data_IF_765075162236
#
_entry.id   IF_765075162236
#
_cell.length_a   1.000
_cell.length_b   1.000
_cell.length_c   1.000
_cell.angle_alpha   90.00
_cell.angle_beta   90.00
_cell.angle_gamma   90.00
#
_symmetry.space_group_name_H-M   'P 1'
#
loop_
_entity.id
_entity.type
_entity.pdbx_description
1 polymer ?
#
# COMPACT_ATOMS: atom_id res chain seq x y z
N UNK A 1 -27.41 39.23 -9.19
CA UNK A 1 -26.41 38.12 -9.86
C UNK A 1 -24.97 38.23 -9.24
N UNK A 2 -25.05 37.25 -8.48
CA UNK A 2 -23.88 37.19 -7.74
C UNK A 2 -22.54 36.83 -8.17
N UNK A 3 -21.66 37.50 -8.14
CA UNK A 3 -19.91 37.51 -8.99
C UNK A 3 -19.45 36.29 -8.20
N UNK A 4 -19.60 35.60 -9.26
CA UNK A 4 -18.70 34.09 -8.50
C UNK A 4 -17.30 34.50 -8.80
N UNK A 5 -17.36 34.42 -7.49
CA UNK A 5 -15.76 35.11 -6.50
C UNK A 5 -14.78 33.87 -6.79
N UNK A 6 -14.19 33.44 -8.14
CA UNK A 6 -12.93 32.15 -8.06
C UNK A 6 -12.33 32.09 -6.54
N UNK A 7 -12.83 31.25 -5.51
CA UNK A 7 -12.19 30.68 -4.34
C UNK A 7 -10.94 30.46 -4.97
N UNK A 8 -9.70 30.71 -4.02
CA UNK A 8 -8.21 30.85 -4.34
C UNK A 8 -7.99 28.89 -4.17
N UNK A 9 -7.16 28.93 -5.34
CA UNK A 9 -6.74 27.63 -5.15
C UNK A 9 -6.81 27.22 -3.54
N UNK A 10 -6.69 25.47 -3.46
CA UNK A 10 -6.32 24.80 -1.94
C UNK A 10 -5.18 25.43 -1.87
N UNK A 11 -3.80 25.77 -2.14
CA UNK A 11 -3.05 26.21 -1.43
C UNK A 11 -2.21 27.47 -2.60
N UNK A 12 -2.12 28.40 -2.51
CA UNK A 12 -2.02 29.91 -3.65
C UNK A 12 -0.40 29.53 -3.97
N UNK A 13 0.29 28.49 -3.30
CA UNK A 13 2.03 29.01 -3.93
C UNK A 13 2.50 27.79 -4.87
N UNK A 14 3.14 27.60 -5.33
CA UNK A 14 3.56 26.74 -6.05
C UNK A 14 4.39 25.73 -4.99
N UNK A 15 4.18 23.88 -5.39
CA UNK A 15 4.86 23.38 -5.00
C UNK A 15 5.64 23.21 -5.59
N UNK A 16 6.76 22.52 -5.24
CA UNK A 16 8.24 22.19 -5.33
C UNK A 16 8.78 20.19 -5.20
N UNK A 17 8.98 19.82 -6.12
CA UNK A 17 9.06 18.32 -6.00
C UNK A 17 10.50 18.54 -5.31
N UNK A 18 10.78 18.17 -4.10
CA UNK A 18 12.14 17.88 -3.11
C UNK A 18 12.15 16.54 -2.68
N UNK A 19 13.57 16.18 -2.50
CA UNK A 19 13.88 14.53 -1.85
C UNK A 19 13.91 14.72 -0.67
N UNK A 20 12.98 14.92 0.24
CA UNK A 20 12.58 15.69 1.99
C UNK A 20 13.51 14.74 2.80
N UNK A 21 13.43 13.53 2.31
CA UNK A 21 14.06 12.49 3.46
C UNK A 21 15.40 12.64 3.41
N UNK A 22 16.18 13.61 2.33
CA UNK A 22 17.37 14.03 2.87
C UNK A 22 17.34 15.33 3.93
N UNK A 23 16.34 15.84 3.63
CA UNK A 23 16.29 17.50 4.37
C UNK A 23 16.07 16.70 6.10
N UNK A 24 14.84 15.78 5.83
CA UNK A 24 14.83 16.21 7.35
C UNK A 24 15.88 15.19 7.85
N UNK A 25 16.67 13.96 7.45
CA UNK A 25 17.92 14.00 7.95
C UNK A 25 19.02 15.01 8.07
N UNK A 26 19.11 15.66 7.27
CA UNK A 26 20.25 16.77 7.40
C UNK A 26 19.86 18.06 8.96
N UNK A 27 18.28 17.65 9.19
CA UNK A 27 17.62 18.39 10.92
C UNK A 27 17.81 17.43 11.51
N UNK A 28 18.14 15.80 11.70
CA UNK A 28 18.21 15.04 12.63
C UNK A 28 16.90 14.18 12.86
N UNK A 29 16.31 14.33 12.01
CA UNK A 29 15.07 13.53 11.53
C UNK A 29 14.64 12.48 10.95
N UNK A 30 14.03 11.36 11.36
CA UNK A 30 13.84 10.53 10.94
C UNK A 30 13.34 9.81 9.29
N UNK A 31 12.03 10.97 9.52
CA UNK A 31 11.26 11.23 8.36
C UNK A 31 10.84 12.46 8.07
N UNK A 32 9.98 12.77 7.03
CA UNK A 32 9.06 13.86 6.74
C UNK A 32 7.86 13.59 6.81
N UNK A 33 6.63 14.39 7.44
CA UNK A 33 5.37 13.84 7.60
C UNK A 33 4.34 14.55 6.71
N UNK A 34 3.69 14.41 5.96
CA UNK A 34 2.51 15.23 5.06
C UNK A 34 1.75 16.10 6.16
N UNK A 35 1.56 17.33 6.20
CA UNK A 35 0.98 18.41 6.63
C UNK A 35 -0.52 17.83 6.54
N UNK A 36 -1.24 17.37 5.33
CA UNK A 36 -2.03 17.10 4.90
C UNK A 36 -2.81 16.08 5.52
N UNK A 37 -2.47 14.55 5.19
CA UNK A 37 -2.78 13.67 5.37
C UNK A 37 -1.74 12.65 6.91
N UNK A 38 -1.38 13.82 7.27
CA UNK A 38 -0.08 13.15 8.53
C UNK A 38 0.54 12.14 8.73
N UNK A 39 0.26 11.56 7.35
CA UNK A 39 1.37 10.41 6.92
C UNK A 39 2.36 10.71 6.89
N UNK A 40 3.80 9.61 7.91
CA UNK A 40 4.84 9.73 7.39
C UNK A 40 5.52 9.46 6.38
N UNK A 41 6.55 9.72 5.86
CA UNK A 41 7.26 9.01 4.78
C UNK A 41 7.62 7.62 4.93
N UNK A 42 7.87 6.98 5.91
CA UNK A 42 7.86 5.81 5.73
C UNK A 42 6.56 5.07 5.63
N UNK A 43 5.79 5.59 6.07
CA UNK A 43 4.15 4.88 6.27
C UNK A 43 3.69 4.77 4.99
N UNK A 44 4.61 6.02 4.20
CA UNK A 44 4.51 6.48 2.46
C UNK A 44 5.30 5.19 1.68
N UNK A 45 6.55 5.13 2.20
CA UNK A 45 7.32 4.73 1.16
C UNK A 45 7.89 5.34 0.30
N UNK A 46 7.68 6.71 0.40
CA UNK A 46 8.12 7.84 -0.03
C UNK A 46 9.88 8.71 0.08
N UNK A 47 10.52 8.94 -0.87
CA UNK A 47 11.56 9.97 -0.29
C UNK A 47 11.68 11.26 -0.31
N UNK A 48 10.31 11.93 -1.66
CA UNK A 48 10.04 13.35 -2.11
C UNK A 48 8.99 13.52 -0.81
N UNK A 49 8.53 15.16 -1.26
CA UNK A 49 7.38 15.36 -0.79
C UNK A 49 7.33 16.61 -2.17
N UNK A 50 6.02 17.72 -2.20
CA UNK A 50 6.02 18.64 -2.84
C UNK A 50 5.65 19.71 -1.61
N UNK A 51 6.72 20.38 -1.60
CA UNK A 51 6.88 21.24 -0.78
C UNK A 51 6.52 22.76 -1.23
N UNK A 52 6.08 23.36 -0.88
CA UNK A 52 6.12 24.67 -0.52
C UNK A 52 7.23 25.69 0.11
N UNK A 53 7.51 26.77 -0.83
CA UNK A 53 9.20 27.09 -0.40
C UNK A 53 8.45 28.82 0.47
N UNK A 54 7.19 28.80 0.62
CA UNK A 54 6.55 29.83 0.58
C UNK A 54 6.12 30.29 2.04
N UNK A 55 5.51 29.10 2.77
CA UNK A 55 5.10 28.45 3.96
C UNK A 55 5.26 27.32 4.51
N UNK A 56 6.55 26.67 4.07
CA UNK A 56 7.09 25.14 4.81
C UNK A 56 6.04 24.62 4.61
N UNK A 57 5.02 24.23 3.90
CA UNK A 57 4.19 23.24 3.64
C UNK A 57 4.55 22.20 2.92
N UNK A 58 4.63 20.98 3.58
CA UNK A 58 4.91 19.59 3.13
C UNK A 58 4.07 18.43 3.03
N UNK A 59 3.23 18.54 1.20
CA UNK A 59 2.15 17.37 1.08
C UNK A 59 2.95 16.51 0.21
N UNK A 60 2.29 15.07 0.39
CA UNK A 60 2.82 13.86 -0.60
C UNK A 60 1.95 13.90 -2.10
N UNK A 61 2.86 13.24 -2.65
CA UNK A 61 2.31 13.34 -4.12
C UNK A 61 0.25 13.40 -3.86
N UNK A 62 -0.15 12.10 -3.24
CA UNK A 62 -1.26 11.93 -2.99
C UNK A 62 -1.89 13.09 -2.70
N UNK A 63 -1.65 13.90 -2.16
CA UNK A 63 -2.38 14.76 -1.25
C UNK A 63 -2.37 16.50 -2.65
N UNK A 64 -0.97 16.22 -3.25
CA UNK A 64 -0.70 17.00 -3.69
C UNK A 64 -2.04 17.41 -5.29
N UNK A 65 -2.62 16.07 -5.54
CA UNK A 65 -3.55 15.96 -6.80
C UNK A 65 -4.80 16.02 -6.53
N UNK A 66 -5.75 16.91 -7.22
CA UNK A 66 -7.66 16.93 -6.72
C UNK A 66 -7.68 15.48 -6.99
N UNK A 67 -8.97 15.17 -6.06
CA UNK A 67 -9.63 13.78 -6.72
C UNK A 67 -10.72 14.49 -7.08
N UNK A 68 -11.70 12.82 -6.74
CA UNK A 68 -12.69 12.94 -7.33
C UNK A 68 -13.35 11.94 -6.62
N UNK A 69 -14.64 12.28 -6.27
CA UNK A 69 -15.48 10.86 -5.00
C UNK A 69 -16.98 10.44 -5.46
N UNK A 70 -17.46 10.06 -5.21
CA UNK A 70 -18.83 9.72 -5.18
C UNK A 70 -19.77 10.39 -4.91
N UNK A 71 -19.50 11.07 -3.95
CA UNK A 71 -20.20 12.08 -2.45
C UNK A 71 -20.57 13.00 -2.91
N UNK A 72 -20.32 13.83 -3.80
CA UNK A 72 -19.91 14.76 -4.79
C UNK A 72 -19.67 14.95 -5.92
N UNK A 73 -20.10 15.64 -6.84
CA UNK A 73 -20.19 16.17 -8.00
C UNK A 73 -18.53 16.56 -8.45
N UNK A 74 -18.15 17.77 -7.69
CA UNK A 74 -16.97 18.43 -8.18
C UNK A 74 -15.54 17.87 -7.52
N UNK A 75 -14.55 18.15 -7.85
CA UNK A 75 -13.23 17.54 -7.47
C UNK A 75 -12.91 18.34 -5.79
N UNK A 76 -12.02 17.28 -5.79
CA UNK A 76 -11.47 17.97 -3.83
C UNK A 76 -9.93 18.19 -3.85
N UNK A 77 -9.53 19.22 -3.37
CA UNK A 77 -8.40 19.41 -3.63
C UNK A 77 -7.92 20.12 -1.58
N UNK A 78 -6.69 19.40 -1.52
CA UNK A 78 -6.37 19.86 0.08
C UNK A 78 -5.96 21.65 -0.10
N UNK A 79 -7.04 21.75 1.30
CA UNK A 79 -7.03 23.01 2.03
C UNK A 79 -6.40 23.70 2.92
N UNK A 80 -6.01 24.77 2.99
CA UNK A 80 -5.76 25.01 4.50
C UNK A 80 -7.03 25.46 5.37
N UNK A 81 -7.49 24.83 6.17
CA UNK A 81 -8.71 25.05 6.80
C UNK A 81 -8.63 26.54 7.72
N UNK A 82 -8.00 27.10 7.79
CA UNK A 82 -7.61 28.53 8.50
C UNK A 82 -7.90 29.37 7.19
N UNK A 83 -7.77 29.30 5.82
CA UNK A 83 -7.70 29.95 4.67
C UNK A 83 -9.45 30.16 4.58
N UNK A 84 -9.99 28.89 5.11
CA UNK A 84 -11.52 28.89 4.58
C UNK A 84 -12.36 28.87 5.94
N UNK A 85 -12.58 28.54 7.11
CA UNK A 85 -12.68 28.50 8.54
C UNK A 85 -11.79 29.91 9.07
N UNK A 86 -12.67 30.81 9.80
CA UNK A 86 -11.93 31.55 10.57
C UNK A 86 -11.17 30.95 11.64
N UNK A 87 -12.16 30.33 12.59
CA UNK A 87 -11.60 29.31 13.34
C UNK A 87 -10.34 27.86 13.42
N UNK A 88 -10.33 28.01 12.09
CA UNK A 88 -9.90 26.47 11.02
C UNK A 88 -10.47 25.45 11.84
N UNK A 89 -11.45 25.13 12.52
CA UNK A 89 -12.35 23.80 12.66
C UNK A 89 -13.35 23.97 11.56
N UNK A 90 -13.16 22.66 10.77
CA UNK A 90 -14.12 21.69 9.94
C UNK A 90 -14.64 20.51 10.04
N UNK A 91 -15.45 20.46 9.52
CA UNK A 91 -16.34 18.86 9.61
C UNK A 91 -16.12 18.36 8.04
N UNK A 92 -15.95 17.03 8.18
CA UNK A 92 -16.73 16.03 7.09
C UNK A 92 -17.98 15.83 7.07
N UNK A 93 -18.42 16.22 5.52
CA UNK A 93 -19.76 16.19 5.25
C UNK A 93 -20.11 14.59 5.13
N UNK A 94 -19.20 13.89 4.68
CA UNK A 94 -19.35 12.44 4.44
C UNK A 94 -19.30 11.61 5.68
N UNK A 95 -18.38 11.67 6.50
CA UNK A 95 -18.93 10.63 8.39
C UNK A 95 -19.51 11.88 8.91
N UNK A 96 -19.73 12.68 9.24
CA UNK A 96 -19.80 14.48 10.51
C UNK A 96 -18.49 14.18 11.58
N UNK A 97 -17.83 13.39 11.10
CA UNK A 97 -16.64 14.20 12.01
C UNK A 97 -15.37 15.07 12.21
N UNK A 98 -15.46 15.76 13.21
CA UNK A 98 -14.88 17.28 13.19
C UNK A 98 -13.67 17.21 13.61
N UNK A 99 -13.16 18.32 12.69
CA UNK A 99 -11.45 18.36 12.92
C UNK A 99 -10.80 19.67 13.41
N UNK A 100 -10.01 19.90 13.56
CA UNK A 100 -9.32 21.28 14.07
C UNK A 100 -7.77 21.59 13.39
N UNK A 101 -7.62 22.65 13.28
CA UNK A 101 -6.34 23.16 12.22
C UNK A 101 -5.55 23.12 12.51
N UNK A 102 -4.51 21.70 13.83
CA UNK A 102 -3.64 21.53 13.87
C UNK A 102 -3.42 19.91 13.19
N UNK A 103 -4.72 19.65 12.96
CA UNK A 103 -5.33 18.17 12.60
C UNK A 103 -4.81 17.98 11.33
N UNK A 104 -5.59 16.89 10.38
CA UNK A 104 -5.73 16.74 9.43
C UNK A 104 -6.50 18.29 8.44
N UNK A 105 -5.93 18.16 7.06
CA UNK A 105 -6.30 19.09 6.19
C UNK A 105 -7.65 18.49 5.93
N UNK A 106 -8.60 19.44 4.95
CA UNK A 106 -9.81 19.13 4.38
C UNK A 106 -9.07 18.91 3.06
N UNK A 107 -10.00 17.63 2.37
CA UNK A 107 -9.87 17.41 0.72
C UNK A 107 -11.80 18.83 0.59
N UNK A 108 -11.30 19.69 0.21
CA UNK A 108 -12.55 20.74 0.15
C UNK A 108 -12.51 20.78 -1.00
N UNK A 109 -13.72 21.06 -1.81
CA UNK A 109 -14.67 21.43 -3.24
C UNK A 109 -13.88 22.40 -3.62
N UNK A 110 -13.40 22.13 -4.85
CA UNK A 110 -12.60 23.39 -5.49
C UNK A 110 -13.88 24.19 -6.35
N UNK A 111 -15.04 24.41 -6.18
CA UNK A 111 -16.32 24.83 -7.04
C UNK A 111 -16.80 25.46 -5.87
N UNK A 112 -16.29 26.24 -4.73
CA UNK A 112 -16.93 26.59 -3.57
C UNK A 112 -18.10 26.48 -2.85
N UNK A 113 -18.53 24.63 -2.81
CA UNK A 113 -19.57 24.50 -2.49
C UNK A 113 -19.54 24.14 -1.26
N UNK A 114 -18.45 24.42 -0.21
CA UNK A 114 -18.25 24.30 1.31
C UNK A 114 -18.29 22.87 1.64
N UNK A 115 -18.21 21.76 0.76
CA UNK A 115 -17.83 20.44 0.58
C UNK A 115 -16.87 19.71 1.33
N UNK A 116 -16.56 19.17 2.50
CA UNK A 116 -15.47 19.00 2.76
C UNK A 116 -15.09 17.66 3.15
N UNK A 117 -14.01 16.57 2.83
CA UNK A 117 -14.36 15.08 3.20
C UNK A 117 -12.66 14.65 3.94
N UNK A 118 -12.77 14.36 4.46
CA UNK A 118 -11.52 13.69 5.45
C UNK A 118 -10.78 12.29 4.84
N UNK A 119 -9.86 12.64 4.78
CA UNK A 119 -8.63 11.36 4.46
C UNK A 119 -9.36 9.88 4.97
N UNK A 120 -9.57 10.07 6.25
CA UNK A 120 -10.48 8.48 6.15
C UNK A 120 -11.72 8.54 5.45
N UNK A 121 -12.75 9.37 4.35
CA UNK A 121 -13.62 8.74 3.81
C UNK A 121 -13.32 8.81 2.73
N UNK A 122 -11.85 9.31 2.04
CA UNK A 122 -11.40 9.32 0.64
C UNK A 122 -10.55 8.05 0.67
N UNK A 123 -10.63 7.51 1.75
CA UNK A 123 -10.04 5.80 1.89
C UNK A 123 -10.55 4.56 1.54
N UNK A 124 -10.19 3.76 0.60
CA UNK A 124 -11.03 2.36 1.05
C UNK A 124 -9.94 1.24 1.84
N UNK A 125 -10.47 0.88 3.13
CA UNK A 125 -9.59 0.25 3.44
C UNK A 125 -10.09 -1.53 3.45
N UNK A 126 -8.57 -2.11 3.46
CA UNK A 126 -8.30 -3.81 3.57
C UNK A 126 -8.22 -3.66 4.82
N UNK A 127 -8.72 -4.90 5.34
CA UNK A 127 -8.86 -5.45 6.59
C UNK A 127 -9.17 -7.08 6.71
N UNK A 128 -7.94 -7.62 7.47
CA UNK A 128 -7.83 -8.93 7.22
C UNK A 128 -9.65 -9.71 8.10
N UNK A 129 -9.86 -8.91 8.71
CA UNK A 129 -11.79 -9.34 9.62
C UNK A 129 -12.93 -9.10 8.73
N UNK A 130 -12.47 -8.86 7.78
CA UNK A 130 -13.21 -8.72 6.55
C UNK A 130 -12.89 -8.59 5.22
N UNK A 131 -13.06 -9.56 4.39
CA UNK A 131 -13.38 -9.58 2.85
C UNK A 131 -13.51 -8.47 1.84
N UNK A 132 -14.10 -7.75 2.00
CA UNK A 132 -14.85 -6.70 1.27
C UNK A 132 -13.78 -5.45 1.59
N UNK A 133 -13.96 -4.47 0.77
CA UNK A 133 -13.48 -2.71 1.04
C UNK A 133 -14.59 -2.07 2.17
N UNK A 134 -13.87 -1.71 3.17
CA UNK A 134 -14.54 -0.80 3.93
C UNK A 134 -13.93 0.65 3.86
N UNK A 135 -15.01 1.51 4.11
CA UNK A 135 -15.23 2.84 3.84
C UNK A 135 -16.10 4.02 4.82
N UNK A 136 -15.30 4.70 5.79
CA UNK A 136 -15.54 5.24 6.76
C UNK A 136 -16.90 6.19 6.09
N UNK A 137 -17.94 5.79 7.28
CA UNK A 137 -19.39 6.11 7.06
C UNK A 137 -20.33 7.12 7.91
N UNK A 138 -21.48 7.93 7.76
CA UNK A 138 -22.06 8.48 8.28
C UNK A 138 -22.96 7.13 9.34
N UNK A 139 -23.32 6.99 10.68
CA UNK A 139 -23.66 6.09 11.36
C UNK A 139 -25.38 6.69 11.46
N UNK A 140 -25.34 7.98 11.33
CA UNK A 140 -26.81 8.47 11.84
C UNK A 140 -28.14 7.84 9.93
N UNK A 141 -26.67 8.17 9.23
CA UNK A 141 -27.24 7.79 8.32
C UNK A 141 -27.45 6.39 7.37
N UNK A 142 -27.18 5.61 8.05
CA UNK A 142 -26.93 4.12 7.71
C UNK A 142 -27.48 3.40 9.29
N UNK A 143 -28.12 4.00 10.04
CA UNK A 143 -29.09 3.65 11.12
C UNK A 143 -29.48 4.61 11.58
N UNK A 144 -30.41 5.36 10.81
CA UNK A 144 -31.44 6.14 11.65
C UNK A 144 -32.45 5.48 12.64
N UNK A 145 -32.66 4.32 12.54
CA UNK A 145 -33.58 3.90 13.67
C UNK A 145 -33.23 3.69 14.96
N UNK A 146 -31.93 3.66 15.00
CA UNK A 146 -30.99 3.33 16.43
C UNK A 146 -30.46 4.85 16.84
N UNK A 147 -29.52 4.47 17.73
CA UNK A 147 -29.17 6.07 18.62
C UNK A 147 -27.75 5.63 18.41
N UNK A 148 -27.18 4.49 17.66
CA UNK A 148 -26.09 3.94 18.49
C UNK A 148 -25.60 2.95 17.21
N UNK A 149 -24.14 2.81 16.49
CA UNK A 149 -23.93 1.92 15.51
C UNK A 149 -23.05 0.84 16.76
N UNK A 150 -22.91 -0.67 16.30
CA UNK A 150 -22.30 -1.36 17.11
C UNK A 150 -21.05 -2.36 15.93
N UNK A 151 -19.20 -2.25 16.62
CA UNK A 151 -18.35 -2.65 15.93
C UNK A 151 -18.66 -4.72 15.72
N UNK A 152 -18.63 -5.04 14.74
CA UNK A 152 -18.63 -6.29 14.07
C UNK A 152 -17.74 -7.16 15.13
N UNK A 153 -16.49 -6.67 14.82
CA UNK A 153 -15.81 -7.67 15.92
C UNK A 153 -15.08 -7.42 17.32
N UNK A 154 -15.34 -6.11 17.98
CA UNK A 154 -15.08 -5.96 19.30
C UNK A 154 -16.71 -5.68 19.97
N UNK A 155 -17.69 -5.63 19.47
CA UNK A 155 -19.21 -5.66 19.88
C UNK A 155 -19.37 -4.18 20.44
N UNK A 156 -18.06 -3.43 20.66
CA UNK A 156 -18.55 -1.95 21.36
C UNK A 156 -19.31 -0.91 20.73
N UNK A 157 -20.15 -0.30 21.33
CA UNK A 157 -20.59 0.90 20.95
C UNK A 157 -20.72 2.12 20.64
N UNK A 158 -21.02 2.92 19.61
CA UNK A 158 -20.56 4.37 19.27
C UNK A 158 -22.05 5.18 19.02
N UNK A 159 -21.74 6.27 19.97
CA UNK A 159 -23.16 7.10 19.76
C UNK A 159 -23.17 7.55 18.44
N UNK A 160 -24.11 8.41 17.67
CA UNK A 160 -23.88 8.79 15.91
C UNK A 160 -23.36 10.63 16.30
N UNK A 161 -23.04 10.76 17.12
CA UNK A 161 -22.07 12.41 17.57
C UNK A 161 -20.50 11.71 18.15
N UNK A 162 -20.35 10.66 18.00
CA UNK A 162 -18.97 10.31 18.64
C UNK A 162 -17.97 10.88 17.64
N UNK A 163 -17.07 10.85 17.48
CA UNK A 163 -15.64 10.95 17.12
C UNK A 163 -15.96 9.43 16.31
N UNK A 164 -15.53 8.44 16.69
CA UNK A 164 -15.55 6.88 16.05
C UNK A 164 -16.71 6.97 15.45
N UNK A 165 -16.51 6.13 13.91
CA UNK A 165 -17.16 6.58 13.11
C UNK A 165 -17.42 4.75 12.61
N UNK A 166 -18.44 4.47 12.49
CA UNK A 166 -18.33 3.05 11.31
C UNK A 166 -17.26 2.54 10.22
N UNK A 167 -16.18 2.24 10.05
CA UNK A 167 -16.21 1.54 8.37
C UNK A 167 -16.55 0.79 8.15
N UNK A 168 -17.90 1.03 7.21
CA UNK A 168 -18.52 0.17 7.08
C UNK A 168 -18.07 -0.75 5.38
N UNK A 169 -18.66 -2.07 5.73
CA UNK A 169 -18.22 -2.79 4.25
C UNK A 169 -19.58 -1.94 2.75
N UNK A 170 -18.88 -1.76 2.06
CA UNK A 170 -19.88 -1.30 1.01
C UNK A 170 -20.68 -2.25 0.03
N UNK A 171 -20.63 -3.61 0.65
CA UNK A 171 -21.32 -4.92 0.03
C UNK A 171 -22.28 -5.72 1.00
N UNK A 172 -22.06 -5.53 2.36
CA UNK A 172 -22.78 -6.39 3.45
C UNK A 172 -22.89 -5.33 4.29
N UNK A 173 -23.69 -5.88 5.63
CA UNK A 173 -23.71 -4.47 6.86
C UNK A 173 -22.31 -4.77 8.23
N UNK A 174 -21.45 -5.40 7.87
CA UNK A 174 -20.05 -5.51 8.19
C UNK A 174 -19.48 -3.90 8.78
N UNK A 175 -19.67 -3.81 9.93
CA UNK A 175 -18.71 -2.77 10.24
C UNK A 175 -17.88 -3.07 11.49
N UNK A 176 -16.21 -2.09 11.00
CA UNK A 176 -15.38 -1.86 12.19
C UNK A 176 -15.16 -0.39 12.73
N UNK A 177 -14.65 -0.72 14.04
CA UNK A 177 -14.58 0.80 15.20
C UNK A 177 -13.01 1.20 14.32
N UNK A 178 -12.92 2.31 14.50
CA UNK A 178 -11.25 3.03 14.30
C UNK A 178 -9.99 2.06 14.68
N UNK A 179 -10.45 1.43 16.03
CA UNK A 179 -9.36 0.56 16.53
C UNK A 179 -9.13 -1.07 16.27
N UNK A 180 -10.15 -1.11 16.23
CA UNK A 180 -10.52 -2.51 15.44
C UNK A 180 -9.91 -2.62 14.04
N UNK A 181 -9.95 -1.73 13.44
CA UNK A 181 -9.49 -1.13 11.94
C UNK A 181 -8.00 -1.21 11.36
N UNK A 182 -7.72 -0.23 12.85
CA UNK A 182 -6.19 -0.33 13.33
C UNK A 182 -5.24 -1.38 13.34
N UNK A 183 -6.42 -2.07 13.95
CA UNK A 183 -5.45 -3.86 14.73
C UNK A 183 -5.80 -4.88 13.25
N UNK A 184 -6.58 -4.54 12.34
CA UNK A 184 -6.85 -5.49 11.27
C UNK A 184 -6.49 -4.98 9.56
N UNK A 185 -6.07 -3.72 9.35
CA UNK A 185 -5.42 -3.31 8.45
C UNK A 185 -3.93 -3.96 8.28
N UNK A 186 -3.31 -4.16 7.12
CA UNK A 186 -2.36 -4.55 7.07
C UNK A 186 -1.28 -3.56 7.93
N UNK A 187 -1.08 -3.64 9.19
CA UNK A 187 -0.06 -4.04 10.50
C UNK A 187 0.82 -4.84 10.16
N UNK A 188 1.88 -4.84 9.38
CA UNK A 188 3.05 -6.15 9.98
C UNK A 188 2.91 -6.31 11.36
N UNK A 189 3.16 -7.55 12.10
CA UNK A 189 3.16 -8.06 12.76
C UNK A 189 4.41 -7.95 13.32
N UNK A 190 4.32 -6.32 14.60
CA UNK A 190 5.44 -5.78 15.27
C UNK A 190 5.91 -7.61 15.82
N UNK A 191 6.68 -7.73 15.52
CA UNK A 191 7.75 -8.85 16.18
C UNK A 191 8.32 -8.23 17.66
N UNK A 192 7.28 -8.31 18.40
CA UNK A 192 7.91 -7.86 20.12
C UNK A 192 8.01 -9.57 20.52
N UNK A 193 9.25 -9.46 20.57
CA UNK A 193 9.89 -10.87 21.48
C UNK A 193 8.86 -11.13 22.65
N UNK A 194 7.97 -12.13 22.72
CA UNK A 194 7.64 -12.23 24.45
C UNK A 194 8.72 -12.28 24.90
N UNK A 195 8.59 -11.29 26.38
CA UNK A 195 9.24 -11.21 27.18
C UNK A 195 8.91 -12.80 28.07
N UNK A 196 9.73 -13.74 27.77
CA UNK A 196 10.03 -14.94 28.78
C UNK A 196 10.93 -13.87 30.10
N UNK A 197 10.19 -14.19 31.17
CA UNK A 197 11.38 -14.43 32.27
C UNK A 197 11.92 -15.47 32.60
N UNK A 198 13.19 -15.04 32.08
CA UNK A 198 14.21 -15.82 32.89
C UNK A 198 15.29 -15.18 33.67
N UNK A 199 15.01 -16.30 35.45
CA UNK A 199 16.03 -15.81 36.40
C UNK A 199 17.16 -15.83 36.54
N UNK A 200 17.88 -14.88 36.87
CA UNK A 200 18.95 -14.77 37.21
C UNK A 200 20.09 -15.53 37.83
N UNK A 201 20.70 -16.60 37.09
CA UNK A 201 21.99 -17.13 37.27
C UNK A 201 23.58 -17.37 36.76
N UNK A 202 24.43 -16.57 37.55
CA UNK A 202 25.64 -16.13 36.88
C UNK A 202 26.17 -16.79 35.75
N UNK A 203 27.24 -16.71 35.28
CA UNK A 203 28.64 -16.94 34.46
C UNK A 203 28.62 -17.45 33.22
N UNK A 204 29.57 -16.55 32.16
CA UNK A 204 30.47 -16.73 31.01
C UNK A 204 30.24 -17.54 29.99
N UNK A 205 30.22 -16.80 28.76
CA UNK A 205 30.58 -17.47 27.82
C UNK A 205 30.02 -17.12 26.32
N UNK A 206 30.46 -16.10 25.31
CA UNK A 206 29.80 -15.38 23.98
C UNK A 206 29.92 -16.49 23.55
N UNK A 207 28.64 -16.21 22.75
CA UNK A 207 28.40 -17.52 21.63
C UNK A 207 27.41 -16.92 20.82
N UNK A 208 27.84 -16.09 19.39
CA UNK A 208 27.64 -15.56 18.81
C UNK A 208 26.47 -16.79 17.92
N UNK A 209 25.09 -16.76 18.19
CA UNK A 209 24.09 -17.24 17.61
C UNK A 209 24.04 -16.39 16.08
N UNK A 210 24.11 -16.81 14.72
CA UNK A 210 23.80 -16.58 13.80
C UNK A 210 22.63 -17.36 13.01
N UNK A 211 21.15 -17.18 13.20
CA UNK A 211 20.34 -17.85 12.73
C UNK A 211 20.04 -17.83 11.58
N UNK A 212 20.63 -18.59 10.82
CA UNK A 212 20.57 -19.27 9.29
C UNK A 212 19.40 -19.73 8.77
N UNK A 213 18.35 -18.90 8.04
CA UNK A 213 17.01 -19.24 7.65
C UNK A 213 17.61 -19.53 6.80
N UNK A 214 17.38 -20.35 5.47
CA UNK A 214 17.97 -21.16 4.25
C UNK A 214 17.26 -20.29 3.40
N UNK A 215 18.13 -19.60 1.97
CA UNK A 215 17.72 -18.43 1.20
C UNK A 215 16.77 -19.09 0.50
N UNK A 216 16.04 -18.52 0.05
CA UNK A 216 15.09 -18.81 -1.34
C UNK A 216 15.00 -19.02 -2.75
N UNK A 217 14.84 -20.11 -3.20
CA UNK A 217 14.76 -20.59 -4.70
C UNK A 217 14.59 -19.90 -5.76
N UNK A 218 13.45 -19.39 -5.13
CA UNK A 218 12.40 -18.52 -6.74
C UNK A 218 11.87 -17.02 -6.01
N UNK A 219 12.47 -16.09 -7.04
CA UNK A 219 12.09 -14.60 -6.44
C UNK A 219 10.65 -14.86 -7.64
N UNK A 220 9.44 -14.52 -7.04
CA UNK A 220 8.21 -14.19 -7.46
C UNK A 220 8.05 -12.48 -8.20
N UNK A 221 8.22 -12.12 -9.37
CA UNK A 221 7.91 -10.72 -9.60
C UNK A 221 6.54 -10.46 -10.10
N UNK A 222 5.74 -9.61 -9.63
CA UNK A 222 4.21 -9.43 -10.26
C UNK A 222 3.86 -7.97 -10.20
N UNK A 223 2.36 -7.91 -10.97
CA UNK A 223 1.88 -6.65 -10.48
C UNK A 223 0.88 -6.74 -9.35
N UNK A 224 1.05 -5.88 -8.26
CA UNK A 224 0.05 -6.28 -7.38
C UNK A 224 -1.43 -6.60 -7.71
N UNK A 225 -2.27 -6.43 -8.71
CA UNK A 225 -3.32 -6.30 -9.02
C UNK A 225 -3.68 -7.76 -9.29
N UNK A 226 -2.96 -8.98 -9.41
CA UNK A 226 -3.06 -10.06 -9.49
C UNK A 226 -2.92 -11.01 -8.08
N UNK A 227 -2.07 -10.10 -6.84
CA UNK A 227 -1.62 -10.62 -5.96
C UNK A 227 -2.71 -11.74 -5.34
N UNK A 228 -3.48 -12.05 -5.55
CA UNK A 228 -4.20 -12.91 -5.08
C UNK A 228 -3.97 -14.26 -5.91
N UNK A 229 -3.96 -14.03 -6.95
CA UNK A 229 -3.66 -15.50 -7.94
C UNK A 229 -2.01 -15.69 -7.47
N UNK A 230 -1.18 -15.03 -7.41
CA UNK A 230 0.39 -14.67 -7.12
C UNK A 230 0.46 -15.68 -5.45
N UNK A 231 -0.42 -15.20 -4.85
CA UNK A 231 -0.03 -16.12 -3.30
C UNK A 231 -0.54 -17.42 -3.94
N UNK A 232 -1.81 -17.81 -4.31
CA UNK A 232 -2.12 -19.15 -4.87
C UNK A 232 -1.34 -19.76 -5.24
N UNK A 233 -0.15 -19.07 -6.60
CA UNK A 233 0.95 -19.75 -6.99
C UNK A 233 1.78 -20.09 -6.03
N UNK A 234 2.37 -18.58 -5.06
CA UNK A 234 3.75 -19.23 -4.05
C UNK A 234 3.10 -20.64 -3.44
N UNK A 235 1.62 -20.33 -2.71
CA UNK A 235 1.04 -22.19 -1.94
C UNK A 235 1.73 -23.17 -2.27
N UNK A 236 1.15 -23.10 -3.69
CA UNK A 236 1.23 -24.85 -4.59
C UNK A 236 2.89 -24.57 -4.73
N UNK A 237 3.56 -23.77 -4.99
CA UNK A 237 5.31 -24.01 -4.92
C UNK A 237 5.66 -24.35 -3.90
N UNK A 238 5.16 -23.42 -3.07
CA UNK A 238 5.67 -24.11 -1.60
C UNK A 238 5.86 -25.24 -0.82
N UNK A 239 4.25 -25.29 -1.73
CA UNK A 239 3.82 -27.27 -0.69
C UNK A 239 4.39 -27.98 -1.60
N UNK A 240 5.16 -27.96 -2.79
CA UNK A 240 5.35 -28.67 -3.35
C UNK A 240 7.36 -28.61 -3.60
N UNK A 241 7.64 -27.84 -2.22
CA UNK A 241 9.05 -28.26 -1.51
C UNK A 241 9.98 -26.54 -2.13
N UNK A 242 9.33 -25.38 -2.77
CA UNK A 242 10.05 -24.84 -3.66
C UNK A 242 9.61 -23.29 -2.81
N UNK A 243 10.92 -23.59 -2.34
CA UNK A 243 10.85 -21.66 -1.48
C UNK A 243 10.87 -20.76 -2.25
N UNK A 244 9.53 -19.76 -1.99
CA UNK A 244 9.74 -18.66 -2.84
C UNK A 244 9.57 -17.69 -2.24
N UNK A 245 10.88 -16.47 -2.40
CA UNK A 245 10.67 -14.90 -1.94
C UNK A 245 9.62 -14.36 -3.05
N UNK A 246 8.49 -13.36 -2.47
CA UNK A 246 7.74 -12.61 -3.25
C UNK A 246 7.50 -11.47 -2.07
N UNK A 247 7.62 -9.99 -3.07
CA UNK A 247 7.01 -9.08 -2.30
C UNK A 247 5.62 -9.34 -2.09
N UNK A 248 5.28 -9.80 -0.68
CA UNK A 248 4.09 -9.68 -0.09
C UNK A 248 2.88 -8.72 0.18
N UNK A 249 3.62 -7.24 -0.30
CA UNK A 249 2.82 -5.84 0.04
C UNK A 249 3.14 -5.66 1.90
N UNK A 250 3.89 -6.54 2.44
CA UNK A 250 4.06 -6.35 3.68
C UNK A 250 5.66 -6.02 3.70
N UNK A 251 6.16 -5.26 3.06
CA UNK A 251 7.42 -4.52 3.04
C UNK A 251 8.06 -3.44 2.91
N UNK A 252 8.27 -2.17 3.92
CA UNK A 252 8.02 -0.86 3.82
C UNK A 252 8.92 -0.52 2.28
N UNK A 253 8.21 0.10 1.08
CA UNK A 253 8.78 0.37 0.02
C UNK A 253 9.57 1.66 0.53
N UNK A 254 10.92 1.94 -0.28
CA UNK A 254 11.99 2.94 -0.09
C UNK A 254 13.23 2.16 -0.65
N UNK A 255 13.86 2.66 -0.03
CA UNK A 255 15.65 1.84 -0.19
C UNK A 255 15.53 0.39 0.48
N UNK A 256 14.88 0.48 1.63
CA UNK A 256 14.59 -1.07 2.42
C UNK A 256 14.06 -1.79 1.48
N UNK A 257 12.86 -1.62 0.61
CA UNK A 257 12.25 -2.56 -0.37
C UNK A 257 13.28 -2.86 -1.09
N UNK A 258 13.95 -1.80 -1.99
CA UNK A 258 14.94 -2.00 -2.96
C UNK A 258 16.24 -2.89 -2.46
N UNK A 259 16.44 -2.91 -1.28
CA UNK A 259 17.40 -3.71 -0.85
C UNK A 259 17.00 -5.39 -0.81
N UNK A 260 15.61 -5.40 -0.34
CA UNK A 260 15.10 -6.43 0.18
C UNK A 260 14.43 -7.38 -1.25
N UNK A 261 14.60 -6.67 -1.90
CA UNK A 261 14.51 -7.06 -3.78
C UNK A 261 15.71 -7.15 -4.23
N UNK A 262 16.52 -6.53 -3.83
CA UNK A 262 18.02 -6.92 -4.21
C UNK A 262 18.64 -8.13 -3.84
N UNK A 263 17.93 -8.17 -2.35
CA UNK A 263 18.56 -9.04 -1.73
C UNK A 263 18.26 -10.75 -2.33
N UNK A 264 16.80 -10.66 -2.00
CA UNK A 264 15.89 -11.59 -2.34
C UNK A 264 15.72 -11.82 -3.54
N UNK A 265 16.46 -10.89 -5.09
CA UNK A 265 16.86 -11.75 -6.58
C UNK A 265 17.83 -12.10 -6.21
N UNK A 266 19.41 -11.18 -5.41
CA UNK A 266 20.49 -11.99 -5.38
C UNK A 266 20.41 -13.39 -4.98
N UNK A 267 19.86 -13.60 -3.54
CA UNK A 267 19.77 -14.94 -3.35
C UNK A 267 18.75 -15.77 -3.29
N UNK A 268 17.95 -15.94 -4.76
CA UNK A 268 17.28 -16.59 -5.46
C UNK A 268 17.95 -17.41 -6.59
N UNK A 269 17.48 -18.99 -7.41
CA UNK A 269 17.87 -18.95 -8.33
C UNK A 269 17.40 -18.89 -9.66
N UNK A 270 16.16 -18.36 -9.38
CA UNK A 270 15.64 -18.05 -10.66
C UNK A 270 14.47 -16.94 -10.15
N UNK A 271 13.77 -16.02 -11.50
CA UNK A 271 12.93 -15.16 -11.49
C UNK A 271 11.59 -16.01 -12.41
N UNK A 272 10.50 -15.77 -11.45
CA UNK A 272 8.78 -16.01 -12.39
C UNK A 272 8.35 -14.64 -12.32
N UNK A 273 8.75 -14.33 -13.74
CA UNK A 273 8.00 -12.98 -13.81
C UNK A 273 6.52 -13.44 -14.69
N UNK A 274 5.74 -12.95 -13.50
CA UNK A 274 4.01 -13.26 -13.80
C UNK A 274 3.50 -12.19 -14.74
N UNK A 275 3.47 -12.24 -15.81
CA UNK A 275 3.15 -11.20 -17.03
C UNK A 275 1.97 -11.40 -17.01
N UNK A 276 1.86 -9.90 -16.82
CA UNK A 276 0.28 -9.07 -17.65
C UNK A 276 0.43 -7.61 -18.48
N UNK A 277 -0.72 -7.60 -19.11
CA UNK A 277 -0.21 -6.30 -19.33
C UNK A 277 0.32 -5.03 -18.61
N UNK A 278 -0.25 -4.90 -17.66
CA UNK A 278 -0.43 -4.39 -15.99
C UNK A 278 1.26 -4.16 -15.37
N UNK A 279 1.71 -5.58 -15.37
CA UNK A 279 3.03 -6.19 -15.29
C UNK A 279 3.90 -5.42 -16.39
N UNK A 280 3.60 -5.62 -17.70
CA UNK A 280 4.50 -4.96 -18.61
C UNK A 280 4.62 -3.40 -18.73
N UNK A 281 3.88 -3.24 -17.91
CA UNK A 281 3.93 -0.76 -18.03
C UNK A 281 3.82 -0.66 -16.61
N UNK A 282 4.22 -1.46 -15.75
CA UNK A 282 4.88 -1.05 -14.80
C UNK A 282 6.24 -0.98 -14.61
N UNK A 283 6.68 0.08 -14.21
CA UNK A 283 7.94 0.74 -14.07
C UNK A 283 8.89 -0.09 -13.10
N UNK A 284 8.41 -0.49 -11.85
CA UNK A 284 8.59 -0.79 -10.85
C UNK A 284 9.15 -2.92 -11.75
N UNK A 285 8.08 -3.26 -12.11
CA UNK A 285 8.31 -4.51 -12.67
C UNK A 285 9.57 -4.45 -13.63
N UNK A 286 9.55 -3.75 -14.25
CA UNK A 286 10.33 -3.66 -15.62
C UNK A 286 11.83 -3.35 -15.28
N UNK A 287 11.99 -2.60 -13.74
CA UNK A 287 13.03 -2.70 -13.17
C UNK A 287 13.31 -4.34 -12.45
N UNK A 288 12.35 -4.58 -11.88
CA UNK A 288 13.05 -5.87 -11.79
C UNK A 288 13.54 -6.89 -12.72
N UNK A 289 12.87 -6.68 -13.85
CA UNK A 289 13.47 -7.64 -14.90
C UNK A 289 15.08 -7.15 -15.09
N UNK A 290 15.24 -5.88 -15.18
CA UNK A 290 16.24 -5.29 -15.45
C UNK A 290 17.43 -5.31 -14.76
N UNK A 291 16.96 -5.87 -13.61
CA UNK A 291 17.64 -6.26 -12.32
C UNK A 291 18.42 -7.96 -13.09
N UNK A 292 17.42 -8.54 -13.01
CA UNK A 292 17.38 -9.78 -12.80
C UNK A 292 18.34 -10.31 -14.35
N UNK A 293 18.33 -9.53 -15.69
CA UNK A 293 19.08 -9.71 -16.50
C UNK A 293 20.50 -9.19 -16.44
N UNK A 294 20.72 -7.79 -15.28
CA UNK A 294 22.09 -7.10 -15.05
C UNK A 294 22.56 -8.63 -14.14
N UNK A 295 22.08 -9.10 -12.99
CA UNK A 295 22.42 -10.00 -12.60
C UNK A 295 22.14 -11.79 -12.96
N UNK A 296 22.00 -12.14 -14.15
CA UNK A 296 22.14 -13.21 -15.26
C UNK A 296 21.20 -14.38 -14.44
N UNK A 297 20.26 -13.53 -13.80
CA UNK A 297 19.41 -14.47 -13.04
C UNK A 297 18.94 -15.05 -14.51
N UNK A 298 18.55 -16.73 -14.33
CA UNK A 298 17.20 -17.07 -15.47
C UNK A 298 16.05 -16.84 -14.99
N UNK A 299 15.18 -16.43 -16.52
CA UNK A 299 13.72 -15.83 -15.87
C UNK A 299 12.94 -16.78 -16.52
N UNK A 300 12.16 -17.12 -15.88
CA UNK A 300 10.87 -17.94 -16.39
C UNK A 300 9.88 -17.02 -16.58
N UNK A 301 9.04 -16.30 -18.08
CA UNK A 301 7.96 -15.65 -17.79
C UNK A 301 6.72 -16.81 -17.50
N UNK A 302 5.75 -16.38 -17.18
CA UNK A 302 4.10 -16.82 -16.71
C UNK A 302 3.18 -16.41 -16.82
N UNK A 303 2.82 -16.50 -18.32
CA UNK A 303 1.50 -15.45 -18.78
C UNK A 303 0.27 -15.79 -17.31
N UNK A 304 -0.53 -14.84 -17.17
CA UNK A 304 -1.56 -15.15 -15.95
C UNK A 304 -2.97 -14.07 -16.91
N UNK A 305 -2.85 -13.93 -18.43
CA UNK A 305 -3.80 -13.12 -19.18
C UNK A 305 -3.18 -13.44 -20.85
N UNK A 306 -3.25 -13.49 -21.79
CA UNK A 306 -3.10 -13.44 -23.18
C UNK A 306 -2.88 -12.15 -24.10
N UNK A 307 -1.45 -12.74 -24.10
CA UNK A 307 -0.68 -11.17 -25.14
C UNK A 307 0.22 -11.34 -26.05
N UNK A 308 0.13 -10.54 -26.94
CA UNK A 308 1.31 -11.08 -27.75
C UNK A 308 2.74 -10.94 -27.29
N UNK A 309 3.35 -12.19 -27.89
CA UNK A 309 4.94 -12.45 -27.24
C UNK A 309 5.82 -11.89 -28.14
N UNK A 310 6.74 -11.38 -27.53
CA UNK A 310 7.42 -10.71 -25.98
C UNK A 310 6.27 -9.22 -26.27
N UNK A 311 6.03 -8.85 -24.99
CA UNK A 311 5.47 -7.83 -24.76
C UNK A 311 5.71 -6.77 -25.47
N UNK A 312 5.13 -5.38 -25.51
CA UNK A 312 5.90 -4.09 -26.12
C UNK A 312 6.35 -3.61 -25.28
N UNK A 313 7.52 -2.58 -24.99
CA UNK A 313 8.47 -1.71 -24.32
C UNK A 313 9.21 -2.42 -24.27
N UNK A 314 9.77 -2.11 -22.61
CA UNK A 314 11.37 -2.56 -21.78
C UNK A 314 12.00 -3.83 -21.65
N UNK A 315 10.84 -4.39 -21.63
CA UNK A 315 10.65 -5.83 -21.52
C UNK A 315 10.76 -6.98 -22.67
N UNK A 316 10.54 -6.22 -23.74
CA UNK A 316 10.50 -6.97 -24.97
C UNK A 316 11.72 -7.61 -25.19
N UNK A 317 12.65 -7.18 -25.30
CA UNK A 317 14.15 -7.67 -25.30
C UNK A 317 14.76 -8.62 -24.47
N UNK A 318 14.75 -8.58 -23.19
CA UNK A 318 14.92 -9.07 -22.30
C UNK A 318 13.96 -10.83 -22.08
N UNK A 319 12.66 -10.62 -23.03
CA UNK A 319 11.70 -11.54 -22.84
C UNK A 319 11.46 -12.48 -23.95
N UNK A 320 12.14 -11.88 -25.09
CA UNK A 320 12.31 -12.26 -26.30
C UNK A 320 13.04 -13.73 -26.61
N UNK A 321 14.08 -14.00 -26.05
CA UNK A 321 14.82 -15.13 -25.98
C UNK A 321 13.72 -16.02 -25.60
N UNK A 322 12.71 -15.84 -24.43
CA UNK A 322 12.77 -16.77 -23.35
C UNK A 322 11.34 -18.12 -23.81
N UNK A 323 11.43 -19.06 -23.44
CA UNK A 323 10.20 -19.77 -23.25
C UNK A 323 9.46 -19.27 -22.31
N UNK A 324 7.72 -19.10 -22.47
CA UNK A 324 6.94 -18.65 -21.03
C UNK A 324 6.20 -20.14 -21.10
N UNK A 325 5.35 -20.43 -19.82
CA UNK A 325 4.31 -21.05 -19.44
C UNK A 325 3.04 -20.17 -19.07
N UNK A 326 2.02 -20.15 -19.96
CA UNK A 326 1.38 -19.73 -19.82
C UNK A 326 -0.03 -20.72 -18.68
N UNK A 327 -0.86 -19.54 -17.78
CA UNK A 327 -1.48 -19.77 -16.82
C UNK A 327 -2.65 -19.02 -16.95
N UNK A 328 -3.40 -18.65 -18.64
CA UNK A 328 -4.54 -18.44 -18.61
C UNK A 328 -5.96 -18.78 -18.57
N UNK A 329 -5.94 -20.28 -18.49
CA UNK A 329 -6.91 -21.39 -17.69
C UNK A 329 -6.64 -21.48 -16.37
N UNK A 330 -5.79 -20.96 -15.52
CA UNK A 330 -5.60 -21.16 -14.68
C UNK A 330 -4.58 -22.19 -14.03
N UNK A 331 -4.48 -22.09 -12.26
CA UNK A 331 -3.62 -22.87 -11.55
C UNK A 331 -3.67 -24.36 -11.43
N UNK A 332 -3.96 -24.84 -12.94
CA UNK A 332 -4.14 -26.35 -13.09
C UNK A 332 -3.12 -27.14 -12.58
N UNK A 333 -3.16 -28.71 -12.19
CA UNK A 333 -2.20 -29.09 -11.90
C UNK A 333 -0.96 -29.64 -13.08
N UNK A 334 -1.60 -29.30 -14.32
CA UNK A 334 -1.02 -29.62 -15.36
C UNK A 334 0.35 -28.32 -15.51
N UNK A 335 -0.78 -27.50 -15.71
CA UNK A 335 0.20 -25.72 -15.80
C UNK A 335 1.16 -26.02 -14.21
N UNK A 336 0.60 -26.06 -13.21
CA UNK A 336 2.19 -25.90 -12.25
C UNK A 336 3.09 -27.11 -12.65
N UNK A 337 2.94 -28.37 -12.95
CA UNK A 337 3.68 -29.36 -13.29
C UNK A 337 4.74 -28.65 -14.35
N UNK A 338 4.16 -27.90 -15.29
CA UNK A 338 4.91 -27.52 -16.52
C UNK A 338 6.24 -26.14 -15.57
N UNK A 339 5.48 -25.29 -14.80
CA UNK A 339 6.17 -24.46 -13.94
C UNK A 339 7.76 -25.31 -13.34
N UNK A 340 6.83 -25.86 -12.33
CA UNK A 340 8.06 -26.88 -11.61
C UNK A 340 8.87 -27.44 -12.17
N UNK A 341 8.48 -27.98 -13.18
CA UNK A 341 9.87 -28.95 -14.58
C UNK A 341 10.66 -28.13 -14.90
N UNK A 342 9.99 -26.63 -15.06
CA UNK A 342 11.24 -25.73 -15.59
C UNK A 342 11.71 -24.66 -14.89
N UNK A 343 11.47 -24.69 -13.65
CA UNK A 343 12.33 -23.94 -12.40
C UNK A 343 13.37 -25.35 -12.19
N UNK A 344 12.95 -26.73 -11.78
CA UNK A 344 14.04 -27.84 -11.56
C UNK A 344 15.02 -27.72 -12.82
N UNK A 345 14.91 -27.86 -13.99
CA UNK A 345 15.76 -27.69 -14.97
C UNK A 345 16.55 -26.48 -14.88
N UNK A 346 16.31 -25.75 -14.37
CA UNK A 346 16.77 -24.25 -14.43
C UNK A 346 17.74 -23.98 -13.16
N UNK A 347 17.45 -24.61 -12.11
CA UNK A 347 18.08 -24.43 -10.88
C UNK A 347 18.84 -25.41 -10.27
N UNK A 348 18.62 -26.81 -11.31
CA UNK A 348 19.50 -27.71 -11.26
C UNK A 348 19.01 -28.23 -9.92
N UNK A 349 18.15 -28.42 -9.42
CA UNK A 349 17.63 -29.11 -7.46
C UNK A 349 17.23 -30.39 -8.25
N UNK A 350 17.62 -31.00 -8.56
CA UNK A 350 17.16 -32.87 -8.38
C UNK A 350 16.22 -32.98 -6.86
N UNK A 351 14.98 -34.09 -7.62
CA UNK A 351 13.79 -34.30 -6.56
C UNK A 351 14.12 -34.76 -5.32
#
# INVERSE_FOLDING_TARGET
MAAYLKLPAAHKHTLYFLESTKLSAAKGLSCWTCDACKRTSKEMQWTHSYRCMDCDLDICEECSKPIKTTTHPHRFVVSDAKAIYPNGKWGCDNCGCNYSSQGYLPWHCEEGCFFDICFGCTRSHKSHAHPHPLKKANSKLLYPKMTYWRCDRCQATSMHDAQDKPYHCTKCTFDLCFKCLKETIDVEPETKPSRATVTATDGGGFVADVSTEPAAQVFISYNWNIQDKVLELKRNLESMNIRCWMDTGNMVGGDDLKKEIDKGMRGAKIVISCVTKAYSESNACQQEVALADVLKKPILPVLFESLKWPPEGPMAMPFAPLIYVSLEDGLTRENLDKVVKTIKSRTGTKG
#
